data_IF_803934007734
#
_entry.id   IF_803934007734
#
_cell.length_a   1.000
_cell.length_b   1.000
_cell.length_c   1.000
_cell.angle_alpha   90.00
_cell.angle_beta   90.00
_cell.angle_gamma   90.00
#
_symmetry.space_group_name_H-M   'P 1'
#
loop_
_entity.id
_entity.type
_entity.pdbx_description
1 polymer ?
#
# COMPACT_ATOMS: atom_id res chain seq x y z
N UNK A 1 -17.28 7.78 -10.21
CA UNK A 1 -16.43 6.27 -10.26
C UNK A 1 -15.11 6.06 -10.79
N UNK A 2 -14.68 7.06 -11.96
CA UNK A 2 -13.51 6.98 -12.72
C UNK A 2 -12.20 7.33 -11.83
N UNK A 3 -12.10 8.00 -10.35
CA UNK A 3 -11.51 8.59 -9.75
C UNK A 3 -11.43 7.38 -8.45
N UNK A 4 -12.51 7.25 -7.79
CA UNK A 4 -12.71 6.64 -6.85
C UNK A 4 -12.39 5.04 -6.56
N UNK A 5 -13.03 4.49 -8.18
CA UNK A 5 -12.93 3.08 -7.57
C UNK A 5 -11.08 2.63 -7.93
N UNK A 6 -10.06 3.58 -8.64
CA UNK A 6 -8.92 3.12 -8.61
C UNK A 6 -8.28 3.52 -7.66
N UNK A 7 -8.80 4.69 -7.03
CA UNK A 7 -7.94 4.86 -5.33
C UNK A 7 -8.35 4.02 -4.48
N UNK A 8 -10.00 3.48 -4.42
CA UNK A 8 -10.42 2.38 -3.39
C UNK A 8 -9.67 0.94 -3.54
N UNK A 9 -9.53 0.63 -4.86
CA UNK A 9 -8.69 -0.52 -5.38
C UNK A 9 -7.09 -0.92 -4.98
N UNK A 10 -6.99 0.53 -5.02
CA UNK A 10 -4.94 0.64 -4.75
C UNK A 10 -5.23 0.69 -3.16
N UNK A 11 -5.90 1.29 -2.98
CA UNK A 11 -6.11 1.57 -1.21
C UNK A 11 -6.20 0.47 -0.45
N UNK A 12 -6.93 -0.28 -1.10
CA UNK A 12 -7.65 -1.44 -0.43
C UNK A 12 -6.32 -2.56 -0.58
N UNK A 13 -5.35 -2.65 -1.67
CA UNK A 13 -4.20 -3.39 -1.60
C UNK A 13 -3.50 -3.26 -0.91
N UNK A 14 -2.74 -1.80 -0.93
CA UNK A 14 -2.31 -1.24 0.19
C UNK A 14 -2.16 -1.54 1.74
N UNK A 15 -3.80 -1.53 2.02
CA UNK A 15 -4.10 -2.09 3.22
C UNK A 15 -4.02 -3.53 3.58
N UNK A 16 -4.36 -3.94 2.37
CA UNK A 16 -4.00 -5.90 2.72
C UNK A 16 -2.69 -5.79 3.07
N UNK A 17 -1.75 -5.36 2.47
CA UNK A 17 -0.57 -5.89 2.59
C UNK A 17 0.23 -5.12 3.61
N UNK A 18 -0.22 -4.04 4.06
CA UNK A 18 0.28 -3.12 5.13
C UNK A 18 0.32 -3.73 6.61
N UNK A 19 -1.33 -4.28 6.48
CA UNK A 19 -1.42 -5.19 7.41
C UNK A 19 -0.97 -6.56 7.79
N UNK A 20 -0.68 -7.37 6.76
CA UNK A 20 0.09 -8.79 6.64
C UNK A 20 1.49 -8.45 7.05
N UNK A 21 2.00 -7.35 6.76
CA UNK A 21 3.29 -7.27 7.48
C UNK A 21 3.36 -6.39 8.77
N UNK A 22 2.05 -5.78 9.55
CA UNK A 22 2.22 -5.49 10.53
C UNK A 22 1.63 -7.17 11.26
N UNK A 23 1.00 -7.31 10.66
CA UNK A 23 0.76 -8.78 11.49
C UNK A 23 2.10 -10.28 11.55
N UNK A 24 3.20 -9.73 10.85
CA UNK A 24 4.45 -10.73 10.53
C UNK A 24 5.41 -9.67 11.64
N UNK A 25 5.09 -8.37 11.74
CA UNK A 25 6.05 -7.65 12.52
C UNK A 25 5.79 -7.84 13.85
N UNK A 26 4.05 -8.00 14.43
CA UNK A 26 4.16 -8.58 15.70
C UNK A 26 4.54 -9.58 16.51
N UNK A 27 4.36 -10.85 15.14
CA UNK A 27 4.60 -12.39 15.72
C UNK A 27 6.16 -12.60 15.55
N UNK A 28 7.21 -11.94 15.09
CA UNK A 28 8.29 -11.69 15.03
C UNK A 28 8.67 -10.90 16.36
N UNK A 29 8.64 -9.78 16.86
CA UNK A 29 8.20 -9.53 17.98
C UNK A 29 7.97 -10.17 19.09
N UNK A 30 7.15 -10.79 19.30
CA UNK A 30 6.55 -11.70 20.35
C UNK A 30 7.83 -13.07 20.55
N UNK A 31 8.41 -13.43 19.47
CA UNK A 31 9.35 -14.40 19.64
C UNK A 31 10.76 -13.78 19.62
N UNK A 32 10.91 -13.26 19.00
CA UNK A 32 12.28 -12.59 19.35
C UNK A 32 12.11 -11.51 20.94
N UNK A 33 11.83 -11.30 21.59
CA UNK A 33 11.05 -10.71 22.68
C UNK A 33 9.95 -11.24 23.45
N UNK A 34 10.09 -12.31 24.23
CA UNK A 34 9.21 -13.41 25.03
C UNK A 34 9.18 -12.47 26.42
N UNK A 35 9.77 -11.52 26.46
CA UNK A 35 9.40 -10.94 27.98
C UNK A 35 8.72 -9.27 27.48
N UNK A 36 8.74 -9.02 26.47
CA UNK A 36 7.52 -7.91 26.29
C UNK A 36 6.14 -8.24 26.27
N UNK A 37 5.33 -7.21 26.90
CA UNK A 37 4.02 -7.21 26.98
C UNK A 37 3.31 -7.34 25.56
N UNK A 38 2.41 -8.37 25.28
CA UNK A 38 1.55 -8.26 23.65
C UNK A 38 1.05 -7.15 23.49
N UNK A 39 1.06 -6.52 22.54
CA UNK A 39 0.50 -5.15 21.77
C UNK A 39 -1.13 -4.97 22.68
N UNK A 40 -1.58 -4.54 23.09
CA UNK A 40 -2.67 -4.01 23.67
C UNK A 40 -3.99 -4.00 22.66
N UNK A 41 -5.13 -4.15 23.03
CA UNK A 41 -6.16 -3.95 22.36
C UNK A 41 -6.23 -2.29 21.47
N UNK A 42 -5.80 -1.21 21.92
CA UNK A 42 -5.91 -0.08 21.81
C UNK A 42 -4.65 0.19 20.97
N UNK A 43 -3.77 -0.52 20.80
CA UNK A 43 -2.35 -0.39 20.22
C UNK A 43 -2.57 -1.08 18.72
N UNK A 44 -3.36 -2.25 18.81
CA UNK A 44 -3.78 -2.77 17.32
C UNK A 44 -4.76 -1.87 16.74
N UNK A 45 -5.56 -1.21 17.59
CA UNK A 45 -6.78 0.01 17.10
C UNK A 45 -5.71 1.07 15.79
N UNK A 46 -4.95 1.53 16.95
CA UNK A 46 -4.05 2.55 16.30
C UNK A 46 -2.72 2.17 15.51
N UNK A 47 -2.78 0.90 15.33
CA UNK A 47 -1.81 0.25 14.07
C UNK A 47 -2.61 -0.05 12.83
N UNK A 48 -3.79 -0.21 12.90
CA UNK A 48 -4.81 -0.50 11.98
C UNK A 48 -5.51 1.28 11.65
N UNK A 49 -5.46 2.24 12.51
CA UNK A 49 -5.83 3.18 11.69
C UNK A 49 -4.71 3.89 10.78
N UNK A 50 -3.58 3.30 10.99
CA UNK A 50 -2.04 4.04 10.50
C UNK A 50 -1.60 3.17 9.28
N UNK A 51 -2.43 1.87 9.36
CA UNK A 51 -2.10 1.31 7.93
C UNK A 51 -3.15 2.06 6.80
N UNK A 52 -4.47 2.08 7.19
CA UNK A 52 -5.41 2.83 6.40
C UNK A 52 -5.07 4.47 6.32
N UNK A 53 -4.50 5.01 6.92
CA UNK A 53 -4.03 6.60 6.63
C UNK A 53 -2.69 6.40 5.65
N UNK A 54 -1.94 6.02 6.18
CA UNK A 54 -1.35 5.01 5.05
C UNK A 54 -1.43 4.81 3.36
N UNK A 55 -2.48 3.69 3.77
CA UNK A 55 -2.42 3.70 2.44
C UNK A 55 -3.08 3.98 1.65
N UNK A 56 -4.47 5.29 2.35
CA UNK A 56 -5.05 5.90 1.28
C UNK A 56 -4.12 7.24 1.22
N UNK A 57 -3.04 7.41 1.65
CA UNK A 57 -1.88 8.77 1.39
C UNK A 57 -0.88 8.26 0.39
N UNK A 58 -0.55 6.67 0.22
CA UNK A 58 -0.28 5.95 -1.08
C UNK A 58 -0.92 6.33 -2.05
N UNK A 59 -2.46 5.71 -2.21
CA UNK A 59 -3.23 5.49 -3.30
C UNK A 59 -3.83 7.34 -3.90
N UNK A 60 -3.39 8.33 -3.12
CA UNK A 60 -3.47 9.73 -3.66
C UNK A 60 -2.79 9.97 -4.46
N UNK A 61 -1.78 9.84 -4.67
CA UNK A 61 -0.67 10.62 -5.94
C UNK A 61 -1.52 9.94 -7.02
N UNK A 62 -1.61 8.49 -7.19
CA UNK A 62 -1.93 7.84 -8.44
C UNK A 62 -3.41 8.77 -8.78
N UNK A 63 -4.39 8.22 -8.31
CA UNK A 63 -5.72 9.10 -8.46
C UNK A 63 -5.89 10.34 -8.66
N UNK A 64 -5.09 11.45 -8.27
CA UNK A 64 -4.58 12.78 -8.70
C UNK A 64 -4.25 12.79 -10.00
N UNK A 65 -3.66 11.77 -10.58
CA UNK A 65 -3.01 11.71 -11.94
C UNK A 65 -3.54 11.30 -12.94
N UNK A 66 -5.23 10.54 -12.65
CA UNK A 66 -6.17 9.98 -13.39
C UNK A 66 -6.95 11.32 -14.51
N UNK A 67 -6.83 11.28 -15.39
CA UNK A 67 -7.48 11.70 -16.61
C UNK A 67 -8.88 10.97 -17.21
N UNK A 68 -9.81 11.99 -17.04
CA UNK A 68 -10.86 11.77 -18.03
C UNK A 68 -10.81 11.29 -19.02
N UNK A 69 -10.56 10.53 -20.26
CA UNK A 69 -10.34 10.55 -21.67
C UNK A 69 -11.90 9.88 -22.29
N UNK A 70 -12.73 10.97 -22.98
CA UNK A 70 -13.53 11.20 -23.63
C UNK A 70 -13.23 10.80 -25.12
N UNK A 71 -13.27 9.77 -25.69
CA UNK A 71 -12.90 8.75 -27.06
C UNK A 71 -13.91 8.79 -27.67
N UNK A 72 -15.59 9.70 -27.52
CA UNK A 72 -16.60 9.39 -28.22
C UNK A 72 -16.33 10.90 -29.74
N UNK A 73 -15.30 12.17 -29.51
CA UNK A 73 -15.03 12.50 -30.21
C UNK A 73 -14.15 11.82 -31.50
N UNK A 74 -13.66 11.25 -31.20
CA UNK A 74 -12.11 9.59 -31.86
C UNK A 74 -13.19 8.93 -32.43
N UNK A 75 -14.77 8.75 -32.54
CA UNK A 75 -15.58 7.72 -33.27
C UNK A 75 -15.36 6.50 -32.34
N UNK A 76 -15.11 6.26 -31.39
CA UNK A 76 -14.29 4.92 -30.36
C UNK A 76 -15.81 5.52 -29.39
N UNK A 77 -16.62 4.65 -29.18
CA UNK A 77 -17.85 4.99 -27.80
C UNK A 77 -17.24 4.35 -27.19
N UNK A 78 -16.22 4.78 -26.25
CA UNK A 78 -16.14 4.43 -25.39
C UNK A 78 -14.91 5.69 -24.18
N UNK A 79 -15.61 5.06 -22.77
CA UNK A 79 -14.75 6.26 -22.13
C UNK A 79 -13.76 5.33 -21.23
N UNK A 80 -12.56 6.28 -21.14
CA UNK A 80 -11.32 5.21 -20.48
C UNK A 80 -11.06 6.49 -19.26
N UNK A 81 -10.77 5.92 -17.86
CA UNK A 81 -9.77 6.46 -17.20
C UNK A 81 -8.93 5.96 -16.92
N UNK A 82 -7.43 6.55 -17.46
CA UNK A 82 -6.12 6.71 -18.01
C UNK A 82 -5.79 7.37 -16.79
N UNK A 83 -4.59 6.51 -16.03
CA UNK A 83 -3.15 7.68 -15.41
C UNK A 83 -2.57 8.20 -16.19
N UNK A 84 -2.35 9.51 -16.34
CA UNK A 84 -1.22 10.28 -17.53
C UNK A 84 -0.82 10.84 -16.08
N UNK A 85 0.59 9.62 -15.99
CA UNK A 85 1.78 10.21 -15.28
C UNK A 85 2.13 10.91 -16.00
N UNK A 86 2.96 12.51 -15.79
CA UNK A 86 3.52 13.31 -16.24
C UNK A 86 4.95 13.39 -16.21
N UNK A 87 5.40 12.48 -17.28
CA UNK A 87 6.86 12.42 -17.49
C UNK A 87 8.13 12.41 -16.42
N UNK A 88 8.50 11.67 -15.51
CA UNK A 88 9.27 11.16 -14.29
C UNK A 88 9.44 10.19 -14.39
N UNK A 89 9.76 8.72 -14.71
CA UNK A 89 9.54 7.64 -14.71
C UNK A 89 10.68 7.41 -13.47
N UNK A 90 11.72 8.26 -13.07
CA UNK A 90 12.18 8.52 -11.29
C UNK A 90 11.16 8.61 -10.40
N UNK A 91 10.24 8.87 -10.44
CA UNK A 91 9.32 8.77 -9.19
C UNK A 91 8.61 7.80 -9.34
N UNK A 92 7.82 7.04 -10.62
CA UNK A 92 6.98 6.08 -10.66
C UNK A 92 8.23 4.97 -9.87
N UNK A 93 9.29 4.87 -10.59
CA UNK A 93 10.18 3.67 -9.74
C UNK A 93 10.88 4.04 -8.40
N UNK A 94 10.70 5.06 -8.00
CA UNK A 94 11.01 5.50 -6.50
C UNK A 94 10.29 4.78 -5.80
N UNK A 95 8.84 5.52 -6.39
CA UNK A 95 7.71 4.57 -5.10
C UNK A 95 7.40 3.18 -5.11
N UNK A 96 7.54 2.92 -6.30
CA UNK A 96 7.26 1.36 -6.79
C UNK A 96 8.50 0.88 -5.60
N UNK A 97 9.55 1.07 -5.83
CA UNK A 97 10.80 0.29 -4.59
C UNK A 97 10.76 0.82 -3.33
N UNK A 98 10.00 1.56 -2.75
CA UNK A 98 10.24 2.43 -1.52
C UNK A 98 8.55 1.04 -1.07
N UNK A 99 7.99 0.88 -1.78
CA UNK A 99 6.44 -0.03 -1.60
C UNK A 99 7.05 -0.91 -1.77
N UNK A 100 8.03 -1.98 -2.98
CA UNK A 100 8.33 -2.86 -2.56
C UNK A 100 9.52 -3.35 -1.36
N UNK A 101 10.20 -2.38 -0.73
CA UNK A 101 10.95 -2.40 -0.11
C UNK A 101 9.95 -2.71 1.63
N UNK A 102 9.41 -1.62 2.00
CA UNK A 102 8.08 -1.53 2.53
C UNK A 102 7.29 -2.79 2.97
N UNK A 103 6.82 -3.30 1.71
CA UNK A 103 5.78 -4.52 1.82
C UNK A 103 6.59 -5.93 1.81
N UNK A 104 7.80 -6.16 1.11
CA UNK A 104 8.25 -7.39 0.92
C UNK A 104 9.36 -7.79 1.47
N UNK A 105 10.29 -6.76 1.41
CA UNK A 105 11.95 -6.84 2.42
C UNK A 105 11.13 -6.95 3.77
N UNK A 106 11.08 -5.94 4.09
CA UNK A 106 10.54 -5.77 5.60
C UNK A 106 9.75 -7.37 6.12
N UNK A 107 9.03 -8.12 5.49
CA UNK A 107 8.24 -9.40 6.16
C UNK A 107 8.84 -10.63 5.79
N UNK A 108 9.72 -10.12 4.67
CA UNK A 108 10.83 -11.36 4.53
C UNK A 108 12.06 -11.74 5.67
N UNK A 109 12.33 -10.21 5.82
CA UNK A 109 13.58 -10.00 6.98
C UNK A 109 12.72 -10.56 8.08
N UNK A 110 11.83 -10.04 8.50
CA UNK A 110 11.23 -10.56 9.95
C UNK A 110 11.01 -12.41 9.88
N UNK A 111 10.48 -12.93 8.68
CA UNK A 111 10.58 -14.55 8.74
C UNK A 111 11.69 -14.87 8.60
N UNK A 112 12.85 -14.28 8.02
CA UNK A 112 14.06 -14.95 7.96
C UNK A 112 15.05 -15.06 8.87
N UNK A 113 14.46 -13.84 9.42
CA UNK A 113 15.36 -13.36 11.08
C UNK A 113 14.34 -14.95 12.13
N UNK A 114 13.29 -14.76 11.74
CA UNK A 114 12.70 -15.68 13.03
C UNK A 114 12.93 -17.01 13.06
N UNK A 115 13.55 -17.51 11.86
CA UNK A 115 14.00 -19.06 11.57
C UNK A 115 15.46 -19.05 11.41
N UNK A 116 15.87 -18.58 11.13
CA UNK A 116 17.72 -18.14 12.02
C UNK A 116 17.71 -18.09 12.88
N UNK A 117 16.98 -17.41 13.38
CA UNK A 117 17.18 -17.36 15.13
C UNK A 117 16.81 -18.94 16.10
#
# INVERSE_FOLDING_TARGET
LCHLVPLLQCATVFASVLSLTAIAVDRYIVVAHPVRKRISVWGCGMVTLGVWLLSLALAAPPSFYTRYLDLRPSGIDLVVCEEFWPDSGNLRLLYSCFILIASYMIPLLSVSVSYCA
#
